data_IF_769492227110
#
_entry.id   IF_769492227110
#
_cell.length_a   1.000
_cell.length_b   1.000
_cell.length_c   1.000
_cell.angle_alpha   90.00
_cell.angle_beta   90.00
_cell.angle_gamma   90.00
#
_symmetry.space_group_name_H-M   'P 1'
#
loop_
_entity.id
_entity.type
_entity.pdbx_description
1 polymer ?
#
# COMPACT_ATOMS: atom_id res chain seq x y z
N UNK A 1 -18.99 -11.57 6.21
CA UNK A 1 -17.41 -11.24 6.45
C UNK A 1 -17.06 -10.19 4.82
N UNK A 2 -17.69 -9.35 4.07
CA UNK A 2 -17.70 -8.66 2.83
C UNK A 2 -15.84 -8.95 2.22
N UNK A 3 -15.44 -9.70 1.16
CA UNK A 3 -14.37 -9.60 1.14
C UNK A 3 -13.62 -8.32 0.30
N UNK A 4 -12.99 -7.54 0.93
CA UNK A 4 -12.66 -6.57 0.02
C UNK A 4 -12.48 -6.80 -1.12
N UNK A 5 -12.41 -6.07 -2.20
CA UNK A 5 -12.16 -6.46 -3.48
C UNK A 5 -10.55 -5.85 -3.63
N UNK A 6 -10.28 -7.27 -4.67
CA UNK A 6 -8.21 -6.87 -4.49
C UNK A 6 -8.18 -5.84 -4.98
N UNK A 7 -8.86 -4.54 -6.05
CA UNK A 7 -8.76 -3.98 -6.88
C UNK A 7 -8.36 -2.52 -6.14
N UNK A 8 -8.05 -2.25 -4.47
CA UNK A 8 -7.83 -0.96 -4.32
C UNK A 8 -7.21 -1.05 -3.77
N UNK A 9 -5.51 -1.94 -4.08
CA UNK A 9 -4.57 -1.88 -3.00
C UNK A 9 -3.12 -1.24 -3.95
N UNK A 10 -2.43 -0.42 -3.20
CA UNK A 10 -1.33 0.32 -2.85
C UNK A 10 -0.27 -0.22 -2.84
N UNK A 11 1.16 0.08 -3.64
CA UNK A 11 2.56 -0.50 -3.53
C UNK A 11 3.10 0.80 -3.36
N UNK A 12 4.04 0.73 -2.59
CA UNK A 12 4.74 2.28 -1.88
C UNK A 12 6.16 1.85 -1.78
N UNK A 13 7.43 2.15 -2.47
CA UNK A 13 8.47 1.76 -2.67
C UNK A 13 8.80 2.08 -0.97
N UNK A 14 9.41 1.20 -0.02
CA UNK A 14 9.67 1.12 1.15
C UNK A 14 10.58 2.52 1.66
N UNK A 15 11.72 3.00 0.76
CA UNK A 15 12.50 3.36 0.62
C UNK A 15 11.82 4.90 0.71
N UNK A 16 10.68 5.14 0.17
CA UNK A 16 9.96 6.40 -0.01
C UNK A 16 9.19 6.59 1.12
N UNK A 17 8.64 5.91 1.29
CA UNK A 17 7.97 5.58 3.20
C UNK A 17 8.94 5.71 4.16
N UNK A 18 10.08 5.70 4.12
CA UNK A 18 11.39 5.87 4.88
C UNK A 18 11.93 7.35 4.95
N UNK A 19 11.61 7.82 3.97
CA UNK A 19 12.21 9.13 2.96
C UNK A 19 10.68 10.05 3.94
N UNK A 20 9.79 9.60 3.56
CA UNK A 20 8.60 10.54 4.30
C UNK A 20 8.06 9.98 5.36
N UNK A 21 8.93 9.57 6.48
CA UNK A 21 9.19 9.46 8.27
C UNK A 21 7.44 8.43 8.46
N UNK A 22 7.88 7.39 7.62
CA UNK A 22 6.91 5.79 7.67
C UNK A 22 5.51 6.59 8.38
N UNK A 23 5.57 6.55 9.67
CA UNK A 23 4.40 6.92 10.60
C UNK A 23 3.62 7.80 9.80
N UNK A 24 3.97 9.37 8.89
CA UNK A 24 3.33 9.98 8.59
C UNK A 24 2.79 9.17 7.32
N UNK A 25 2.86 8.61 6.55
CA UNK A 25 2.29 7.74 5.50
C UNK A 25 1.53 7.03 5.94
N UNK A 26 1.42 5.96 6.66
CA UNK A 26 0.93 5.26 7.90
C UNK A 26 -0.42 5.72 8.46
N UNK A 27 -0.33 7.41 8.91
CA UNK A 27 -1.13 7.91 9.39
C UNK A 27 -2.27 8.28 8.48
N UNK A 28 -1.52 8.88 7.25
CA UNK A 28 -2.43 9.20 6.29
C UNK A 28 -3.52 8.61 5.59
N UNK A 29 -3.01 6.97 5.19
CA UNK A 29 -3.61 5.82 4.98
C UNK A 29 -4.16 5.44 5.90
N UNK A 30 -4.45 5.13 7.31
CA UNK A 30 -5.09 5.39 8.08
C UNK A 30 -6.13 5.88 7.81
N UNK A 31 -5.94 7.32 7.66
CA UNK A 31 -7.14 8.16 8.09
C UNK A 31 -8.15 8.33 6.90
N UNK A 32 -7.72 7.74 5.43
CA UNK A 32 -8.07 7.41 4.24
C UNK A 32 -8.98 6.04 4.55
N UNK A 33 -8.80 5.11 5.57
CA UNK A 33 -9.34 4.08 5.79
C UNK A 33 -9.04 2.86 5.29
N UNK A 34 -7.29 2.71 4.84
CA UNK A 34 -6.95 1.62 5.17
C UNK A 34 -6.99 0.60 5.92
N UNK A 35 -7.14 -0.40 5.24
CA UNK A 35 -7.61 -1.58 5.98
C UNK A 35 -5.91 -2.50 6.67
N UNK A 36 -5.58 -2.22 7.77
CA UNK A 36 -4.55 -3.07 7.93
C UNK A 36 -4.58 -4.52 8.11
N UNK A 37 -3.78 -5.47 7.83
CA UNK A 37 -2.32 -5.40 8.32
C UNK A 37 -1.11 -4.99 7.01
N UNK A 38 -0.79 -4.65 7.14
CA UNK A 38 0.28 -3.94 6.51
C UNK A 38 1.09 -5.58 5.78
N UNK A 39 1.27 -5.32 4.71
CA UNK A 39 1.70 -6.48 3.72
C UNK A 39 3.02 -6.15 3.03
N UNK A 40 4.33 -6.56 3.27
CA UNK A 40 5.51 -5.99 2.64
C UNK A 40 5.54 -7.05 1.82
N UNK A 41 5.78 -6.30 0.29
CA UNK A 41 6.04 -7.00 -0.64
C UNK A 41 7.15 -6.79 -1.80
N UNK A 42 7.84 -7.60 -2.61
CA UNK A 42 9.11 -7.23 -3.41
C UNK A 42 8.31 -7.43 -5.05
N UNK A 43 9.04 -6.49 -5.81
CA UNK A 43 9.05 -6.17 -7.32
C UNK A 43 10.60 -6.64 -7.56
N UNK A 44 10.89 -6.87 -8.42
CA UNK A 44 12.11 -7.03 -9.09
C UNK A 44 13.68 -5.89 -8.14
N UNK A 45 13.35 -7.12 -7.05
CA UNK A 45 14.24 -6.74 -5.79
C UNK A 45 14.01 -5.53 -5.16
N UNK A 46 12.99 -4.45 -5.03
CA UNK A 46 12.60 -3.57 -4.28
C UNK A 46 11.65 -3.80 -3.49
N UNK A 47 11.99 -3.18 -2.35
CA UNK A 47 10.33 -3.53 -1.13
C UNK A 47 9.39 -2.70 -1.34
N UNK A 48 8.47 -3.15 -0.98
CA UNK A 48 6.84 -1.85 -1.29
C UNK A 48 5.87 -2.37 0.15
N UNK A 49 5.61 -1.15 0.76
CA UNK A 49 4.65 -1.50 1.90
C UNK A 49 3.25 -1.37 0.39
N UNK A 50 2.48 -2.09 1.22
CA UNK A 50 1.12 -2.02 0.52
C UNK A 50 0.18 -2.10 1.34
N UNK A 51 -0.67 -1.00 1.24
CA UNK A 51 -2.12 -0.25 1.62
C UNK A 51 -3.19 -0.69 0.78
N UNK A 52 -4.04 -1.55 1.52
CA UNK A 52 -5.40 -1.77 1.14
C UNK A 52 -6.62 -0.93 1.57
N UNK A 53 -7.06 -0.13 0.46
CA UNK A 53 -8.24 0.57 1.23
C UNK A 53 -9.50 0.00 0.49
N UNK A 54 -10.96 0.71 1.15
CA UNK A 54 -11.93 0.21 1.03
C UNK A 54 -12.98 0.78 -0.16
N UNK A 55 -12.14 1.84 -1.10
CA UNK A 55 -12.66 2.49 -1.92
C UNK A 55 -11.71 3.30 -3.00
N UNK A 56 -11.97 3.13 -4.84
CA UNK A 56 -10.82 3.71 -5.50
C UNK A 56 -10.34 5.40 -5.29
N UNK A 57 -11.87 6.03 -4.43
CA UNK A 57 -11.75 7.51 -4.67
C UNK A 57 -10.51 7.19 -3.19
N UNK A 58 -10.55 6.83 -2.27
CA UNK A 58 -9.50 6.54 -0.86
C UNK A 58 -8.17 6.62 -1.55
N UNK A 59 -8.13 5.27 -2.34
CA UNK A 59 -7.02 4.96 -2.78
C UNK A 59 -6.41 6.20 -3.97
N UNK A 60 -6.71 6.83 -5.02
CA UNK A 60 -6.92 7.81 -5.86
C UNK A 60 -6.48 9.10 -4.66
N UNK A 61 -6.34 9.16 -3.54
CA UNK A 61 -6.05 10.28 -3.13
C UNK A 61 -5.00 10.24 -2.41
N UNK A 62 -4.52 8.66 -1.56
CA UNK A 62 -3.56 8.54 -1.19
C UNK A 62 -2.72 8.77 -2.61
N UNK A 63 -2.57 8.25 -3.47
CA UNK A 63 -1.81 8.28 -4.50
C UNK A 63 -1.66 8.79 -5.41
N UNK A 64 -2.67 10.21 -4.94
CA UNK A 64 -1.99 11.38 -5.62
C UNK A 64 -0.91 12.75 -4.86
N UNK A 65 -1.35 12.16 -3.12
CA UNK A 65 -0.23 12.70 -2.57
C UNK A 65 1.17 11.52 -2.31
N UNK A 66 1.25 10.24 -2.41
CA UNK A 66 2.44 9.54 -1.50
C UNK A 66 2.66 8.73 -2.94
N UNK A 67 2.21 9.00 -4.52
CA UNK A 67 2.26 8.00 -5.46
C UNK A 67 2.21 6.52 -5.33
N UNK A 68 2.78 5.52 -5.62
CA UNK A 68 2.56 4.37 -5.68
C UNK A 68 2.02 3.89 -6.97
N UNK A 69 2.32 2.40 -7.04
CA UNK A 69 1.56 2.09 -8.04
C UNK A 69 0.63 0.43 -7.70
N UNK A 70 -0.48 0.40 -8.59
CA UNK A 70 -1.52 -0.57 -7.93
C UNK A 70 -0.86 -2.13 -7.93
N UNK A 71 -1.12 -2.59 -6.59
CA UNK A 71 -0.67 -3.76 -6.36
C UNK A 71 -1.81 -5.13 -6.69
N UNK A 72 -0.96 -5.73 -7.52
CA UNK A 72 -1.79 -7.09 -7.93
C UNK A 72 -1.22 -7.38 -10.07
N UNK A 73 -0.67 -6.45 -10.44
CA UNK A 73 -0.35 -6.93 -11.31
C UNK A 73 0.93 -7.53 -11.30
N UNK A 74 1.03 -8.80 -11.93
CA UNK A 74 1.99 -9.98 -12.13
C UNK A 74 3.80 -9.56 -11.46
N UNK A 75 4.19 -10.29 -10.60
CA UNK A 75 5.34 -10.75 -10.40
C UNK A 75 5.82 -9.61 -9.34
N UNK A 76 4.91 -9.64 -8.14
CA UNK A 76 4.66 -9.70 -6.83
C UNK A 76 5.51 -10.67 -5.71
N UNK A 77 6.24 -10.58 -4.93
CA UNK A 77 6.28 -11.72 -3.78
C UNK A 77 5.76 -10.83 -2.62
N UNK A 78 4.84 -11.40 -2.16
CA UNK A 78 4.64 -11.61 -0.36
C UNK A 78 5.69 -11.74 0.58
N UNK A 79 6.26 -10.60 0.88
CA UNK A 79 7.04 -10.31 2.08
C UNK A 79 6.60 -10.69 3.50
N UNK A 80 5.71 -11.91 3.63
CA UNK A 80 5.71 -12.63 5.11
C UNK A 80 6.81 -12.06 6.19
N UNK A 81 5.95 -10.89 7.00
CA UNK A 81 7.19 -10.59 7.94
C UNK A 81 5.91 -11.32 9.15
N UNK A 82 7.15 -12.50 9.99
CA UNK A 82 6.48 -12.88 10.73
C UNK A 82 6.85 -12.35 12.18
#
# INVERSE_FOLDING_TARGET
MSRVPENYRVALPEAYALKCARREVHRDAMRLGARAPHRMARKAGTDFCVFSFSSERHMNAFMRRHGGKLFGADGWEPIIVR
#
